data_IF_396290847968
#
_entry.id   IF_396290847968
#
_cell.length_a   1.000
_cell.length_b   1.000
_cell.length_c   1.000
_cell.angle_alpha   90.00
_cell.angle_beta   90.00
_cell.angle_gamma   90.00
#
_symmetry.space_group_name_H-M   'P 1'
#
loop_
_entity.id
_entity.type
_entity.pdbx_description
1 polymer ?
#
# COMPACT_ATOMS: atom_id res chain seq x y z
N UNK A 1 5.54 13.45 -18.61
CA UNK A 1 6.30 14.37 -17.36
C UNK A 1 6.85 13.23 -16.36
N UNK A 2 7.77 12.64 -16.26
CA UNK A 2 8.83 11.82 -15.46
C UNK A 2 9.32 13.37 -14.35
N UNK A 3 9.61 13.88 -14.43
CA UNK A 3 9.83 15.17 -13.56
C UNK A 3 8.67 15.18 -12.82
N UNK A 4 9.47 15.20 -11.55
CA UNK A 4 8.35 14.89 -10.50
C UNK A 4 7.81 13.79 -9.69
N UNK A 5 8.18 12.61 -10.49
CA UNK A 5 8.07 11.33 -10.43
C UNK A 5 9.37 10.27 -10.00
N UNK A 6 10.22 10.70 -10.35
CA UNK A 6 11.34 9.93 -10.20
C UNK A 6 11.74 9.42 -11.40
N UNK A 7 12.66 8.77 -11.47
CA UNK A 7 13.13 7.84 -12.67
C UNK A 7 13.06 6.81 -12.78
N UNK A 8 12.06 6.19 -11.75
CA UNK A 8 11.66 4.77 -11.70
C UNK A 8 10.24 4.51 -11.73
N UNK A 9 9.43 5.64 -12.41
CA UNK A 9 7.90 5.17 -12.85
C UNK A 9 7.80 5.03 -14.15
N UNK A 10 7.80 3.38 -13.93
CA UNK A 10 7.16 2.74 -15.15
C UNK A 10 5.99 2.20 -15.53
N UNK A 11 4.86 3.01 -15.05
CA UNK A 11 3.40 2.85 -15.67
C UNK A 11 3.15 4.25 -15.28
N UNK A 12 2.55 4.39 -16.41
CA UNK A 12 1.67 5.76 -16.79
C UNK A 12 0.83 5.99 -15.19
N UNK A 13 0.74 6.27 -14.72
CA UNK A 13 0.46 6.90 -13.24
C UNK A 13 -0.69 8.34 -14.05
N UNK A 14 -0.65 8.70 -15.35
CA UNK A 14 -1.13 9.79 -15.65
C UNK A 14 -1.30 9.32 -17.34
N UNK A 15 -2.52 9.84 -18.06
CA UNK A 15 -2.57 9.96 -19.10
C UNK A 15 -1.62 10.39 -19.95
N UNK A 16 -0.35 11.12 -19.99
CA UNK A 16 0.35 11.76 -20.40
C UNK A 16 1.65 11.71 -20.82
N UNK A 17 1.22 10.04 -20.62
CA UNK A 17 2.77 9.66 -21.17
C UNK A 17 3.55 9.36 -22.47
N UNK A 18 5.37 10.25 -22.49
CA UNK A 18 5.50 10.37 -23.60
C UNK A 18 5.41 9.12 -24.66
N UNK A 19 5.03 9.08 -26.08
CA UNK A 19 4.64 8.04 -26.77
C UNK A 19 6.27 7.68 -27.36
N UNK A 20 6.36 5.90 -27.39
CA UNK A 20 8.07 5.47 -27.88
C UNK A 20 8.67 5.81 -26.48
N UNK A 21 8.62 6.11 -25.30
CA UNK A 21 9.03 5.86 -23.87
C UNK A 21 8.83 3.98 -23.63
N UNK A 22 10.02 3.76 -22.59
CA UNK A 22 9.83 2.62 -22.27
C UNK A 22 8.44 2.38 -20.99
N UNK A 23 8.24 3.15 -20.74
CA UNK A 23 7.10 3.17 -19.69
C UNK A 23 5.37 3.08 -20.76
N UNK A 24 5.19 3.75 -21.80
CA UNK A 24 4.82 3.64 -22.27
C UNK A 24 4.29 2.37 -23.09
N UNK A 25 5.40 1.64 -23.92
CA UNK A 25 5.71 0.16 -24.02
C UNK A 25 5.20 -0.67 -22.90
N UNK A 26 5.81 -0.40 -22.00
CA UNK A 26 5.72 -1.55 -20.76
C UNK A 26 3.64 -1.53 -20.18
N UNK A 27 3.28 -0.31 -20.27
CA UNK A 27 2.01 -0.11 -20.47
C UNK A 27 0.59 -0.43 -21.60
N UNK A 28 1.31 -0.46 -22.66
CA UNK A 28 0.87 -1.08 -23.90
C UNK A 28 0.64 -2.52 -23.53
N UNK A 29 1.50 -2.60 -23.38
CA UNK A 29 2.22 -4.31 -23.30
C UNK A 29 0.83 -5.14 -22.32
N UNK A 30 0.84 -4.30 -20.88
CA UNK A 30 0.10 -4.82 -20.28
C UNK A 30 -1.51 -4.68 -20.29
N UNK A 31 -1.57 -3.39 -21.24
CA UNK A 31 -3.16 -3.40 -21.93
C UNK A 31 -3.55 -4.48 -22.86
N UNK A 32 -2.71 -4.64 -23.73
CA UNK A 32 -2.93 -5.34 -24.81
C UNK A 32 -2.68 -6.89 -24.31
N UNK A 33 -1.87 -7.25 -23.55
CA UNK A 33 -2.39 -8.95 -22.94
C UNK A 33 -3.40 -8.83 -21.88
N UNK A 34 -4.22 -7.72 -21.08
CA UNK A 34 -5.29 -7.93 -20.39
C UNK A 34 -6.56 -8.14 -22.31
N UNK A 35 -6.46 -7.56 -22.97
CA UNK A 35 -6.88 -7.65 -24.16
C UNK A 35 -6.94 -8.92 -24.79
N UNK A 36 -6.03 -9.58 -25.05
CA UNK A 36 -5.62 -11.06 -25.69
C UNK A 36 -6.36 -11.98 -25.02
N UNK A 37 -6.63 -11.63 -23.43
CA UNK A 37 -7.26 -12.53 -22.91
C UNK A 37 -8.36 -12.81 -22.57
N UNK A 38 -9.37 -10.97 -22.79
CA UNK A 38 -10.43 -11.16 -22.01
C UNK A 38 -10.91 -10.36 -23.75
N UNK A 39 -10.76 -8.86 -23.19
CA UNK A 39 -11.45 -8.53 -24.07
C UNK A 39 -11.06 -6.71 -24.18
N UNK A 40 -10.18 -6.02 -25.22
CA UNK A 40 -9.58 -5.01 -25.22
C UNK A 40 -10.44 -3.78 -24.63
N UNK A 41 -12.13 -3.63 -25.00
CA UNK A 41 -12.72 -2.49 -24.70
C UNK A 41 -13.07 -2.74 -23.29
N UNK A 42 -13.29 -3.84 -22.56
CA UNK A 42 -13.37 -4.52 -21.19
C UNK A 42 -12.43 -3.61 -20.77
N UNK A 43 -11.06 -4.07 -20.55
CA UNK A 43 -10.13 -3.51 -20.19
C UNK A 43 -9.59 -2.32 -20.20
N UNK A 44 -9.74 -1.57 -21.68
CA UNK A 44 -9.67 -0.45 -21.27
C UNK A 44 -10.81 0.43 -20.45
N UNK A 45 -11.76 0.30 -20.59
CA UNK A 45 -12.80 0.47 -19.57
C UNK A 45 -12.97 0.42 -18.09
N UNK A 46 -12.04 -0.61 -17.82
CA UNK A 46 -11.60 -0.79 -16.21
C UNK A 46 -10.50 -0.30 -16.03
N UNK A 47 -9.76 0.09 -16.89
CA UNK A 47 -8.12 0.93 -16.29
C UNK A 47 -8.72 2.05 -16.90
N UNK A 48 -9.47 2.97 -17.35
CA UNK A 48 -9.91 4.40 -17.20
C UNK A 48 -10.66 4.33 -15.75
N UNK A 49 -11.43 3.83 -15.63
CA UNK A 49 -12.33 3.47 -14.40
C UNK A 49 -11.44 3.40 -13.38
N UNK A 50 -10.31 3.03 -12.66
CA UNK A 50 -9.01 2.87 -12.27
C UNK A 50 -8.58 4.42 -12.17
N UNK A 51 -7.79 4.70 -13.09
CA UNK A 51 -7.14 6.22 -13.20
C UNK A 51 -8.20 7.20 -12.77
N UNK A 52 -9.47 7.11 -13.57
CA UNK A 52 -10.59 8.06 -12.87
C UNK A 52 -10.41 8.37 -11.57
N UNK A 53 -10.38 7.21 -10.83
CA UNK A 53 -10.78 7.04 -9.16
C UNK A 53 -9.35 7.72 -8.91
N UNK A 54 -7.92 7.43 -9.03
CA UNK A 54 -7.05 8.03 -9.20
C UNK A 54 -6.95 9.85 -8.80
N UNK A 55 -7.48 10.51 -10.37
CA UNK A 55 -7.60 11.40 -10.51
C UNK A 55 -8.72 12.41 -9.67
N UNK A 56 -9.72 11.46 -9.68
CA UNK A 56 -10.81 11.97 -8.94
C UNK A 56 -11.17 12.69 -7.19
N UNK A 57 -10.42 10.79 -6.97
CA UNK A 57 -10.38 11.14 -5.25
C UNK A 57 -9.39 11.51 -4.51
N UNK A 58 -8.07 12.00 -4.89
CA UNK A 58 -7.04 12.47 -4.22
C UNK A 58 -7.33 13.51 -4.32
N UNK A 59 -7.49 14.53 -5.07
CA UNK A 59 -8.06 16.28 -4.57
C UNK A 59 -9.37 16.50 -4.16
N UNK A 60 -10.04 15.26 -3.38
CA UNK A 60 -11.65 15.93 -2.54
C UNK A 60 -10.81 15.46 -1.10
N UNK A 61 -9.71 14.18 -0.37
CA UNK A 61 -9.26 14.05 0.07
C UNK A 61 -8.42 14.97 1.14
N UNK A 62 -8.41 14.72 2.34
CA UNK A 62 -7.58 15.65 3.46
C UNK A 62 -6.25 14.12 3.37
N UNK A 63 -5.02 14.96 3.45
CA UNK A 63 -3.91 14.36 3.89
C UNK A 63 -4.00 14.73 5.73
N UNK A 64 -3.20 13.38 5.69
CA UNK A 64 -3.30 13.85 7.56
C UNK A 64 -1.42 13.49 7.88
N UNK A 65 -0.45 13.61 6.65
CA UNK A 65 0.85 13.38 7.05
C UNK A 65 1.57 14.32 5.38
N UNK A 66 2.71 14.80 5.92
CA UNK A 66 3.12 15.29 5.10
C UNK A 66 3.64 14.73 3.52
N UNK A 67 4.13 13.55 3.88
CA UNK A 67 4.62 12.81 2.60
C UNK A 67 3.59 11.64 2.21
N UNK A 68 2.59 11.39 3.12
CA UNK A 68 1.58 10.66 2.68
C UNK A 68 1.94 8.91 2.93
N UNK A 69 3.17 8.67 3.51
CA UNK A 69 3.72 7.39 3.66
C UNK A 69 4.97 6.97 4.74
N UNK A 70 5.34 6.29 5.32
CA UNK A 70 6.33 6.08 5.66
C UNK A 70 6.99 4.51 5.83
N UNK A 71 8.14 3.96 6.03
CA UNK A 71 8.71 2.66 6.48
C UNK A 71 9.25 2.61 7.86
N UNK A 72 8.73 1.61 8.64
CA UNK A 72 9.45 0.99 10.03
C UNK A 72 9.48 -0.51 9.67
N UNK A 73 9.49 -1.06 11.27
CA UNK A 73 9.61 -2.56 11.16
C UNK A 73 8.28 -2.26 12.03
N UNK A 74 7.85 -3.85 11.14
CA UNK A 74 6.64 -4.16 11.75
C UNK A 74 6.81 -4.32 13.40
N UNK A 75 5.55 -4.06 14.59
CA UNK A 75 5.68 -4.68 15.69
C UNK A 75 6.49 -6.40 15.69
N UNK A 76 7.24 -6.44 16.86
CA UNK A 76 7.50 -8.44 17.16
C UNK A 76 6.09 -8.99 16.91
N UNK A 77 5.40 -8.79 17.84
CA UNK A 77 4.02 -9.46 17.84
C UNK A 77 2.95 -9.47 16.42
N UNK A 78 2.53 -8.59 15.44
CA UNK A 78 2.38 -8.26 14.48
C UNK A 78 2.96 -9.21 13.38
N UNK A 79 4.33 -9.38 13.07
CA UNK A 79 5.06 -9.78 12.53
C UNK A 79 5.12 -11.58 12.69
N UNK A 80 5.65 -11.50 14.11
CA UNK A 80 5.57 -13.17 14.34
C UNK A 80 4.06 -13.79 14.10
N UNK A 81 3.06 -13.55 14.35
CA UNK A 81 1.44 -13.58 14.22
C UNK A 81 1.36 -13.94 12.99
N UNK A 82 1.39 -13.03 11.76
CA UNK A 82 1.39 -13.10 10.31
C UNK A 82 2.73 -14.23 9.83
N UNK A 83 3.51 -14.36 10.49
CA UNK A 83 4.26 -15.44 10.09
C UNK A 83 4.11 -16.93 10.46
N UNK A 84 3.54 -16.61 11.81
CA UNK A 84 2.61 -18.18 12.53
C UNK A 84 1.83 -18.69 11.56
N UNK A 85 0.93 -17.65 10.85
CA UNK A 85 -0.43 -17.99 9.99
C UNK A 85 0.52 -18.65 9.01
N UNK A 86 1.03 -17.90 8.53
CA UNK A 86 1.72 -18.24 7.20
C UNK A 86 2.26 -19.66 6.97
N UNK A 87 3.24 -19.92 7.66
CA UNK A 87 4.20 -21.05 8.05
C UNK A 87 3.35 -22.19 8.04
N UNK A 88 1.85 -22.25 8.95
CA UNK A 88 0.90 -23.29 8.74
C UNK A 88 0.61 -23.02 8.15
N UNK A 89 -0.12 -22.51 7.50
CA UNK A 89 -1.43 -22.54 6.06
C UNK A 89 -0.99 -22.12 4.87
N UNK A 90 0.13 -21.44 4.54
CA UNK A 90 0.76 -21.39 2.95
C UNK A 90 0.70 -22.18 1.80
N UNK A 91 0.54 -23.21 2.35
CA UNK A 91 -0.54 -24.64 1.23
C UNK A 91 -2.00 -24.55 1.26
N UNK A 92 -2.77 -23.90 1.86
CA UNK A 92 -4.16 -23.79 1.93
C UNK A 92 -4.54 -22.76 1.07
N UNK A 93 -3.30 -21.53 0.54
CA UNK A 93 -4.09 -20.25 -0.22
C UNK A 93 -4.93 -20.43 -1.31
N UNK A 94 -6.07 -19.83 -1.73
CA UNK A 94 -7.14 -20.22 -2.82
C UNK A 94 -6.78 -18.72 -3.81
N UNK A 95 -6.69 -19.16 -4.83
CA UNK A 95 -6.75 -18.50 -6.53
C UNK A 95 -7.72 -17.08 -5.77
N UNK A 96 -7.85 -15.72 -6.30
CA UNK A 96 -8.39 -14.61 -6.02
C UNK A 96 -9.11 -15.15 -7.36
N UNK A 97 -10.46 -14.10 -7.64
CA UNK A 97 -11.08 -14.66 -8.60
C UNK A 97 -11.07 -12.72 -8.88
N UNK A 98 -10.59 -12.40 -10.13
CA UNK A 98 -10.54 -11.40 -10.95
C UNK A 98 -11.66 -11.33 -11.51
N UNK A 99 -12.15 -9.62 -11.92
CA UNK A 99 -13.42 -9.91 -13.02
C UNK A 99 -12.31 -9.50 -14.14
N UNK A 100 -13.73 -10.60 -15.53
CA UNK A 100 -12.29 -10.47 -16.43
C UNK A 100 -12.29 -8.81 -16.80
N UNK A 101 -11.35 -8.86 -17.25
CA UNK A 101 -10.35 -7.02 -17.80
C UNK A 101 -10.69 -6.35 -16.57
N UNK A 102 -10.17 -6.76 -15.15
CA UNK A 102 -10.30 -5.74 -14.19
C UNK A 102 -8.36 -5.71 -14.66
N UNK A 103 -8.51 -4.72 -14.25
CA UNK A 103 -6.64 -3.88 -13.78
C UNK A 103 -5.82 -3.81 -13.02
N UNK A 104 -6.17 -3.78 -11.62
CA UNK A 104 -5.43 -3.88 -10.55
C UNK A 104 -4.55 -4.36 -10.41
N UNK A 105 -4.48 -6.01 -11.35
CA UNK A 105 -3.17 -6.61 -11.42
C UNK A 105 -3.30 -7.28 -12.86
N UNK A 106 -2.37 -7.83 -13.30
CA UNK A 106 -2.16 -8.61 -14.05
C UNK A 106 -2.61 -10.31 -14.46
N UNK A 107 -3.75 -9.97 -13.90
CA UNK A 107 -4.05 -11.64 -13.53
C UNK A 107 -4.04 -12.75 -14.78
N UNK A 108 -3.94 -12.04 -16.17
CA UNK A 108 -4.47 -12.98 -17.35
C UNK A 108 -2.45 -13.55 -17.13
N UNK A 109 -1.74 -12.86 -16.42
CA UNK A 109 0.47 -12.84 -16.84
C UNK A 109 0.15 -14.33 -15.64
N UNK A 110 -0.09 -13.69 -14.08
CA UNK A 110 0.31 -14.13 -13.22
C UNK A 110 -0.95 -14.60 -12.11
N UNK A 111 -1.14 -15.59 -11.64
CA UNK A 111 -3.31 -15.81 -10.69
C UNK A 111 -1.94 -14.74 -9.08
N UNK A 112 -2.61 -14.17 -8.74
CA UNK A 112 -2.56 -13.74 -7.41
C UNK A 112 -3.26 -14.62 -6.29
N UNK A 113 -2.57 -15.03 -5.10
CA UNK A 113 -3.48 -15.87 -3.98
C UNK A 113 -3.73 -15.20 -2.39
N UNK A 114 -4.47 -15.77 -1.78
CA UNK A 114 -4.91 -15.24 -0.58
C UNK A 114 -5.13 -16.82 0.15
N UNK A 115 -4.13 -16.47 1.28
CA UNK A 115 -4.32 -17.14 2.59
C UNK A 115 -5.28 -16.54 3.64
N UNK A 116 -6.51 -16.65 3.50
CA UNK A 116 -7.40 -15.92 4.26
C UNK A 116 -7.50 -16.43 5.53
N UNK A 117 -7.07 -15.22 6.68
CA UNK A 117 -7.70 -14.96 7.74
C UNK A 117 -9.67 -15.34 8.66
N UNK A 118 -9.99 -15.56 7.07
CA UNK A 118 -11.53 -15.94 7.38
C UNK A 118 -12.01 -16.96 7.11
N UNK A 119 -11.12 -17.53 6.56
CA UNK A 119 -11.29 -19.01 6.12
C UNK A 119 -11.51 -19.87 7.38
N UNK A 120 -12.90 -20.81 7.27
CA UNK A 120 -13.49 -21.08 8.19
C UNK A 120 -12.42 -22.50 8.51
N UNK A 121 -11.84 -22.74 7.60
CA UNK A 121 -10.83 -24.40 7.79
C UNK A 121 -9.43 -23.93 8.54
N UNK A 122 -9.26 -22.66 9.16
CA UNK A 122 -8.56 -22.04 8.94
C UNK A 122 -8.89 -21.49 10.73
N UNK A 123 -9.82 -21.69 11.21
CA UNK A 123 -10.17 -20.94 12.31
C UNK A 123 -9.79 -21.67 14.18
N UNK A 124 -9.59 -21.64 15.22
CA UNK A 124 -9.87 -20.12 15.52
C UNK A 124 -8.10 -18.71 15.01
N UNK A 125 -7.40 -19.77 14.63
CA UNK A 125 -6.18 -19.03 14.44
C UNK A 125 -5.94 -17.84 13.56
N UNK A 126 -7.23 -17.85 12.52
CA UNK A 126 -7.56 -16.68 11.73
C UNK A 126 -7.58 -15.22 11.93
N UNK A 127 -8.75 -15.53 12.70
CA UNK A 127 -9.31 -14.82 13.64
C UNK A 127 -8.65 -14.06 14.99
N UNK A 128 -7.60 -15.27 15.70
CA UNK A 128 -7.09 -14.32 16.60
C UNK A 128 -5.78 -13.55 15.90
N UNK A 129 -5.19 -13.94 14.87
CA UNK A 129 -4.13 -13.23 13.73
C UNK A 129 -4.44 -11.80 13.58
N UNK A 130 -5.65 -11.77 12.99
CA UNK A 130 -6.14 -10.88 12.55
C UNK A 130 -6.61 -9.70 14.27
N UNK A 131 -7.14 -10.37 15.15
CA UNK A 131 -7.25 -9.35 16.03
C UNK A 131 -5.62 -8.54 16.41
N UNK A 132 -4.55 -9.76 16.61
CA UNK A 132 -3.47 -9.02 16.99
C UNK A 132 -2.97 -7.93 15.96
N UNK A 133 -3.23 -8.04 14.62
CA UNK A 133 -2.59 -7.13 13.74
C UNK A 133 -3.64 -5.92 13.76
N UNK A 134 -4.61 -6.05 14.36
CA UNK A 134 -5.74 -4.61 14.28
C UNK A 134 -5.41 -4.01 15.49
N UNK A 135 -4.94 -4.56 17.04
CA UNK A 135 -4.83 -4.27 18.43
C UNK A 135 -3.37 -3.52 18.33
N UNK A 136 -2.32 -3.99 17.60
CA UNK A 136 -1.40 -3.79 17.66
C UNK A 136 -0.53 -2.42 16.27
N UNK A 137 -1.29 -2.76 15.40
CA UNK A 137 -1.21 -2.10 14.12
C UNK A 137 -1.51 -0.53 14.57
N UNK A 138 -2.95 -0.50 14.45
CA UNK A 138 -3.67 0.70 14.93
C UNK A 138 -3.02 1.47 15.60
N UNK A 139 -2.28 1.22 16.93
CA UNK A 139 -1.84 2.61 17.65
C UNK A 139 -0.77 3.73 16.72
N UNK A 140 -0.14 2.32 15.92
CA UNK A 140 1.00 3.22 15.28
C UNK A 140 0.74 3.96 14.05
N UNK A 141 -0.46 3.40 13.47
CA UNK A 141 -1.14 4.49 12.54
C UNK A 141 -1.80 5.58 12.86
N UNK A 142 -2.67 5.49 13.99
CA UNK A 142 -3.02 6.87 14.46
C UNK A 142 -1.68 7.70 15.85
N UNK A 143 -0.75 7.11 15.84
CA UNK A 143 0.23 7.60 16.27
C UNK A 143 1.08 8.78 14.78
N UNK A 144 1.33 7.88 13.56
CA UNK A 144 1.39 8.37 12.71
C UNK A 144 0.95 9.49 12.10
N UNK A 145 -0.71 9.19 11.94
CA UNK A 145 -1.33 10.35 11.30
C UNK A 145 -1.60 11.42 12.54
N UNK A 146 -1.70 11.19 13.50
CA UNK A 146 -2.40 11.79 14.80
C UNK A 146 -3.99 11.81 14.49
N UNK A 147 -4.30 10.92 14.14
CA UNK A 147 -6.13 10.69 14.10
C UNK A 147 -6.37 9.74 14.64
N UNK A 148 -7.63 9.44 15.20
CA UNK A 148 -8.27 8.43 16.21
C UNK A 148 -8.88 7.26 15.00
N UNK A 149 -8.33 5.83 14.73
CA UNK A 149 -8.47 5.13 13.89
C UNK A 149 -9.74 3.60 14.28
N UNK A 150 -10.57 3.73 13.19
CA UNK A 150 -11.17 2.42 13.42
C UNK A 150 -10.67 1.51 12.35
N UNK A 151 -10.83 0.30 12.90
CA UNK A 151 -10.61 -1.03 11.47
C UNK A 151 -11.46 -1.28 10.56
N UNK A 152 -11.05 -1.08 9.38
CA UNK A 152 -12.12 -1.24 8.10
C UNK A 152 -11.85 -2.84 7.19
N UNK A 153 -10.60 -3.17 7.20
CA UNK A 153 -10.33 -4.26 6.39
C UNK A 153 -9.24 -4.91 6.06
N UNK A 154 -9.28 -6.52 6.75
CA UNK A 154 -7.84 -7.36 6.80
C UNK A 154 -7.97 -8.59 6.38
N UNK A 155 -8.05 -8.71 5.06
CA UNK A 155 -8.35 -10.51 4.78
C UNK A 155 -7.91 -11.67 4.97
N UNK A 156 -6.18 -11.27 4.67
CA UNK A 156 -5.25 -12.37 5.05
C UNK A 156 -3.94 -11.86 4.37
N UNK A 157 -3.34 -13.03 3.97
CA UNK A 157 -2.04 -12.64 3.30
C UNK A 157 -2.07 -13.18 2.07
N UNK A 158 -1.73 -12.38 1.23
CA UNK A 158 -1.72 -12.05 -0.52
C UNK A 158 -0.64 -12.60 -1.23
N UNK A 159 -0.11 -13.66 -1.70
CA UNK A 159 0.91 -13.83 -2.49
C UNK A 159 0.89 -13.36 -3.81
N UNK A 160 1.63 -12.87 -4.42
CA UNK A 160 2.40 -12.53 -5.95
C UNK A 160 3.17 -13.63 -6.48
N UNK A 161 3.18 -13.62 -7.85
CA UNK A 161 4.09 -14.87 -8.99
C UNK A 161 4.49 -14.61 -9.15
N UNK A 162 5.84 -14.65 -9.85
CA UNK A 162 6.26 -14.53 -11.13
C UNK A 162 6.07 -13.71 -11.81
N UNK A 163 6.36 -12.69 -12.59
CA UNK A 163 5.46 -11.84 -13.65
C UNK A 163 4.44 -10.89 -13.19
N UNK A 164 4.33 -11.23 -11.91
CA UNK A 164 2.70 -10.20 -11.43
C UNK A 164 3.51 -8.86 -11.10
N UNK A 165 2.19 -8.09 -11.79
CA UNK A 165 2.18 -6.43 -11.81
C UNK A 165 0.97 -6.42 -10.69
N UNK A 166 1.20 -4.97 -10.13
CA UNK A 166 -0.36 -4.16 -8.93
C UNK A 166 -0.13 -3.26 -9.62
N UNK A 167 -0.97 -2.66 -10.82
CA UNK A 167 -1.15 -1.35 -11.42
C UNK A 167 -0.96 -0.15 -10.36
N UNK A 168 -0.56 0.43 -10.48
CA UNK A 168 -0.63 1.75 -9.62
C UNK A 168 -1.83 2.34 -9.10
N UNK A 169 -2.40 2.95 -7.67
CA UNK A 169 -3.98 3.00 -7.81
C UNK A 169 -3.67 3.70 -6.46
N UNK A 170 -5.56 4.51 -6.15
CA UNK A 170 -5.45 4.72 -4.85
C UNK A 170 -6.46 3.35 -4.28
N UNK A 171 -6.63 3.48 -2.82
CA UNK A 171 -7.70 2.69 -2.66
C UNK A 171 -9.38 2.99 -2.45
N UNK A 172 -10.06 2.54 -2.75
CA UNK A 172 -11.09 2.70 -2.79
C UNK A 172 -12.19 3.06 -1.23
N UNK A 173 -12.61 4.31 -0.82
CA UNK A 173 -13.57 4.63 0.47
C UNK A 173 -13.84 2.91 1.44
N UNK A 174 -13.86 2.40 2.08
CA UNK A 174 -13.04 3.67 3.17
C UNK A 174 -11.96 3.25 3.68
N UNK A 175 -10.77 2.53 2.83
CA UNK A 175 -9.71 2.00 2.67
C UNK A 175 -8.81 3.57 2.63
N UNK A 176 -8.40 4.28 4.13
CA UNK A 176 -8.07 5.65 4.54
C UNK A 176 -6.61 5.68 4.75
N UNK A 177 -6.09 5.05 5.52
CA UNK A 177 -4.84 4.62 6.54
C UNK A 177 -4.64 3.57 6.73
N UNK A 178 -3.29 2.97 5.83
CA UNK A 178 -3.28 1.35 5.68
C UNK A 178 -1.80 1.18 6.22
N UNK A 179 -1.20 -0.06 6.33
CA UNK A 179 -0.24 -0.46 6.38
C UNK A 179 -0.06 -1.84 5.37
N UNK A 180 1.34 -2.06 4.91
CA UNK A 180 1.45 -3.17 4.34
C UNK A 180 2.53 -3.68 5.41
N UNK A 181 2.37 -5.67 5.05
CA UNK A 181 3.14 -6.31 6.37
C UNK A 181 4.00 -6.93 4.93
N UNK A 182 5.25 -7.12 4.67
CA UNK A 182 5.71 -7.89 3.77
C UNK A 182 6.20 -9.35 5.23
N UNK A 183 5.40 -10.07 5.10
CA UNK A 183 5.69 -12.00 5.63
C UNK A 183 6.46 -12.72 5.01
N UNK A 184 6.35 -12.66 4.10
CA UNK A 184 7.75 -13.65 3.63
C UNK A 184 8.15 -13.21 2.25
N UNK A 185 9.16 -13.87 1.35
CA UNK A 185 9.38 -13.82 -0.11
C UNK A 185 10.71 -14.66 -0.12
N UNK A 186 10.25 -14.75 -1.82
CA UNK A 186 11.48 -15.59 -2.48
C UNK A 186 11.64 -14.72 -3.75
N UNK A 187 12.39 -14.03 -3.78
CA UNK A 187 12.84 -13.20 -4.84
C UNK A 187 14.39 -12.70 -5.52
N UNK A 188 14.38 -12.93 -6.64
CA UNK A 188 15.91 -12.44 -7.15
C UNK A 188 16.19 -11.69 -6.97
N UNK A 189 15.21 -10.21 -7.49
CA UNK A 189 16.13 -8.96 -7.14
C UNK A 189 14.77 -8.32 -6.47
N UNK A 190 15.23 -6.71 -5.34
CA UNK A 190 13.98 -6.35 -4.70
C UNK A 190 12.95 -6.07 -5.83
N UNK A 191 11.70 -6.25 -4.88
CA UNK A 191 10.10 -5.94 -5.72
C UNK A 191 9.78 -4.82 -5.16
N UNK A 192 10.02 -3.70 -4.86
CA UNK A 192 9.73 -1.91 -3.91
C UNK A 192 8.14 -2.22 -4.56
N UNK A 193 7.33 -1.56 -3.39
CA UNK A 193 6.40 -0.92 -3.77
C UNK A 193 6.81 0.05 -4.23
N UNK A 194 5.90 1.09 -4.98
CA UNK A 194 6.52 2.27 -5.55
C UNK A 194 4.89 3.27 -5.10
N UNK A 195 5.23 4.45 -4.71
CA UNK A 195 4.40 4.84 -3.95
C UNK A 195 4.79 6.44 -4.44
N UNK A 196 3.76 7.53 -5.09
CA UNK A 196 3.37 8.54 -4.78
C UNK A 196 3.60 9.84 -4.30
N UNK A 197 4.45 10.56 -3.21
CA UNK A 197 4.28 11.18 -1.99
C UNK A 197 3.66 12.05 -2.31
N UNK A 198 2.33 12.65 -1.17
CA UNK A 198 2.20 13.91 -1.47
C UNK A 198 2.88 15.06 -2.22
N UNK A 199 4.31 15.28 -1.70
CA UNK A 199 5.30 16.42 -2.73
C UNK A 199 5.45 16.08 -4.30
N UNK A 200 4.44 14.85 -5.05
CA UNK A 200 4.75 14.48 -6.09
C UNK A 200 5.97 13.77 -6.71
N UNK A 201 6.41 13.50 -5.41
CA UNK A 201 7.73 12.59 -5.95
C UNK A 201 7.61 10.90 -6.03
N UNK A 202 7.92 10.16 -6.87
CA UNK A 202 7.37 8.89 -6.68
C UNK A 202 8.88 8.34 -5.85
N UNK A 203 8.86 7.07 -5.30
CA UNK A 203 9.59 6.43 -4.15
C UNK A 203 9.80 5.33 -4.05
N UNK A 204 10.56 4.13 -4.68
CA UNK A 204 10.41 2.88 -4.31
C UNK A 204 11.19 2.47 -2.93
N UNK A 205 9.58 1.73 -2.25
CA UNK A 205 9.85 1.17 -1.11
C UNK A 205 10.01 -0.11 -1.09
N UNK A 206 11.27 -0.55 -0.86
CA UNK A 206 11.87 -1.90 -0.48
C UNK A 206 11.18 -2.68 0.84
N UNK A 207 10.80 -3.70 0.86
CA UNK A 207 10.24 -4.24 2.47
C UNK A 207 10.73 -5.91 1.83
N UNK A 208 11.01 -6.28 3.57
CA UNK A 208 11.55 -7.28 3.63
C UNK A 208 11.09 -8.11 4.81
N UNK A 209 10.82 -9.07 4.78
CA UNK A 209 10.10 -10.13 6.04
C UNK A 209 10.33 -9.43 7.03
N UNK A 210 9.43 -8.75 7.93
CA UNK A 210 9.12 -7.65 8.84
C UNK A 210 9.12 -6.32 8.84
N UNK A 211 9.09 -5.79 7.59
CA UNK A 211 8.77 -4.73 7.71
C UNK A 211 7.65 -4.01 7.11
N UNK A 212 7.59 -3.28 7.62
CA UNK A 212 5.65 -2.16 7.44
C UNK A 212 6.26 -0.85 6.92
N UNK A 213 5.32 -0.79 5.42
CA UNK A 213 5.19 0.59 4.93
C UNK A 213 3.88 1.16 5.92
N UNK A 214 3.92 2.31 6.01
CA UNK A 214 2.45 2.66 6.46
C UNK A 214 2.16 3.65 5.21
N UNK A 215 0.75 4.18 4.89
CA UNK A 215 0.23 4.91 3.53
C UNK A 215 -1.10 5.18 4.00
N UNK A 216 -1.39 6.48 3.34
CA UNK A 216 -2.38 7.26 3.60
C UNK A 216 -3.05 6.40 2.07
N UNK A 217 -3.45 5.40 1.46
CA UNK A 217 -3.81 4.78 0.28
C UNK A 217 -5.00 4.79 -0.12
N UNK A 218 -5.78 6.11 0.44
CA UNK A 218 -6.74 7.05 -0.46
C UNK A 218 -6.31 8.06 -0.96
N UNK A 219 -4.87 9.03 -1.04
CA UNK A 219 -4.85 9.65 -1.85
C UNK A 219 -3.25 9.55 -2.28
N UNK A 220 -2.58 8.66 -1.64
CA UNK A 220 -1.27 7.91 -1.86
C UNK A 220 -1.27 7.29 -3.11
N UNK A 221 -0.19 7.35 -4.19
CA UNK A 221 -0.98 6.28 -5.68
C UNK A 221 0.39 5.26 -5.30
N UNK A 222 0.06 4.19 -5.58
CA UNK A 222 0.82 3.05 -4.84
C UNK A 222 0.41 2.02 -5.76
N UNK A 223 1.82 0.97 -6.09
CA UNK A 223 1.23 -0.27 -6.83
C UNK A 223 2.97 -0.55 -6.40
N UNK A 224 2.84 -2.05 -7.22
CA UNK A 224 4.46 -3.01 -8.43
C UNK A 224 4.49 -2.33 -9.82
N UNK A 225 4.49 -1.35 -10.36
CA UNK A 225 4.65 -1.52 -11.80
C UNK A 225 5.25 -2.49 -12.20
N UNK A 226 6.43 -2.82 -12.06
CA UNK A 226 7.52 -3.99 -12.34
C UNK A 226 7.05 -5.34 -12.13
N UNK A 227 7.15 -6.10 -13.01
CA UNK A 227 7.37 -7.73 -12.82
C UNK A 227 7.74 -8.43 -11.79
N UNK A 228 7.33 -8.80 -10.93
CA UNK A 228 8.07 -9.58 -10.00
C UNK A 228 8.79 -10.50 -10.43
N UNK A 229 10.02 -10.38 -10.24
CA UNK A 229 11.01 -11.47 -10.57
C UNK A 229 11.72 -12.36 -9.11
N UNK A 230 10.96 -13.70 -9.17
CA UNK A 230 11.08 -14.42 -7.94
C UNK A 230 10.15 -15.63 -8.56
N UNK A 231 10.13 -16.28 -6.96
CA UNK A 231 8.88 -17.59 -7.15
C UNK A 231 7.88 -17.13 -6.34
N UNK A 232 7.59 -15.95 -5.49
CA UNK A 232 6.91 -15.74 -4.36
C UNK A 232 7.32 -14.46 -3.89
N UNK A 233 5.87 -13.41 -3.78
CA UNK A 233 6.01 -11.94 -2.90
C UNK A 233 4.73 -11.93 -2.01
N UNK A 234 4.97 -12.56 -0.52
CA UNK A 234 3.35 -12.87 0.34
C UNK A 234 3.34 -11.24 1.63
N UNK A 235 2.15 -10.34 1.44
CA UNK A 235 1.67 -9.53 1.94
C UNK A 235 0.67 -9.56 2.89
N UNK A 236 0.85 -8.90 3.98
CA UNK A 236 -0.45 -8.37 4.33
C UNK A 236 -0.98 -7.48 4.17
N UNK A 237 -2.13 -6.75 3.84
CA UNK A 237 -3.04 -5.65 4.32
C UNK A 237 -3.65 -4.90 4.87
N UNK A 238 -3.22 -4.38 5.86
CA UNK A 238 -4.44 -3.88 7.05
C UNK A 238 -4.62 -2.30 6.87
N UNK A 239 -5.72 -2.19 7.16
CA UNK A 239 -7.05 -0.91 6.75
C UNK A 239 -8.12 -0.17 7.36
N UNK A 240 -7.47 1.17 8.17
CA UNK A 240 -8.41 2.02 8.92
C UNK A 240 -9.00 3.15 8.45
N UNK A 241 -9.93 4.01 9.51
CA UNK A 241 -10.63 4.61 8.78
C UNK A 241 -10.23 5.69 9.78
N UNK A 242 -10.33 7.15 9.50
CA UNK A 242 -10.06 8.32 10.69
C UNK A 242 -11.67 8.35 11.18
N UNK A 243 -11.81 8.60 12.67
CA UNK A 243 -13.03 8.83 13.08
C UNK A 243 -13.10 10.01 13.72
N UNK A 244 -14.44 10.77 13.84
CA UNK A 244 -14.78 12.00 14.53
C UNK A 244 -14.45 11.99 16.11
N UNK A 245 -13.31 12.78 16.39
CA UNK A 245 -12.71 12.89 17.60
C UNK A 245 -13.68 13.01 18.41
N UNK A 246 -14.67 13.82 18.64
CA UNK A 246 -16.06 13.94 19.30
C UNK A 246 -16.98 13.33 19.35
N UNK A 247 -17.00 12.43 18.62
CA UNK A 247 -17.44 11.02 18.06
C UNK A 247 -17.52 10.04 17.70
N UNK A 248 -16.68 8.88 18.01
CA UNK A 248 -15.91 7.69 17.60
C UNK A 248 -17.06 6.71 17.09
N UNK A 249 -18.10 7.08 16.69
CA UNK A 249 -19.05 6.17 16.12
C UNK A 249 -19.57 6.44 14.68
N UNK A 250 -18.94 7.84 14.60
CA UNK A 250 -18.96 8.47 13.40
C UNK A 250 -17.39 8.49 12.37
N UNK A 251 -17.40 8.45 11.10
CA UNK A 251 -16.37 8.74 10.38
C UNK A 251 -16.17 10.31 10.38
N UNK A 252 -14.74 10.51 10.42
CA UNK A 252 -14.05 11.59 10.15
C UNK A 252 -14.82 12.68 9.20
N UNK A 253 -15.25 14.14 9.66
CA UNK A 253 -16.25 14.78 8.76
C UNK A 253 -15.49 14.91 7.70
N UNK A 254 -14.20 14.95 7.83
CA UNK A 254 -13.28 15.48 6.18
C UNK A 254 -13.00 14.26 4.88
N UNK A 255 -13.40 13.17 5.30
CA UNK A 255 -13.73 12.09 5.10
C UNK A 255 -14.48 11.82 3.54
N UNK A 256 -14.39 12.49 2.42
CA UNK A 256 -15.54 12.69 1.51
C UNK A 256 -16.05 11.50 0.48
N UNK A 257 -17.06 11.03 1.43
CA UNK A 257 -17.83 9.96 0.66
C UNK A 257 -18.63 10.36 -0.56
N UNK A 258 -18.92 11.37 -0.77
CA UNK A 258 -19.74 11.69 -1.64
C UNK A 258 -19.08 12.09 -3.10
N UNK A 259 -18.12 10.70 -3.22
CA UNK A 259 -17.07 10.33 -4.46
C UNK A 259 -18.21 9.18 -5.44
N UNK A 260 -19.20 8.87 -5.35
CA UNK A 260 -20.51 7.90 -5.60
C UNK A 260 -20.96 8.17 -7.52
N UNK A 261 -21.24 7.50 -7.75
CA UNK A 261 -21.77 7.66 -9.40
C UNK A 261 -22.69 9.30 -9.35
N UNK A 262 -23.19 9.08 -8.56
CA UNK A 262 -23.65 10.82 -8.42
C UNK A 262 -22.84 12.18 -8.39
N UNK A 263 -21.36 12.01 -8.13
CA UNK A 263 -20.86 13.09 -8.20
C UNK A 263 -20.07 13.38 -9.26
N UNK A 264 -20.37 11.94 -10.12
CA UNK A 264 -19.68 12.27 -11.71
C UNK A 264 -20.18 13.21 -12.10
N UNK A 265 -21.79 14.03 -11.88
CA UNK A 265 -22.52 14.90 -12.67
C UNK A 265 -21.58 15.58 -12.02
N UNK A 266 -21.51 16.39 -10.98
CA UNK A 266 -20.90 17.20 -10.11
C UNK A 266 -19.47 17.21 -10.64
N UNK A 267 -18.71 16.76 -11.00
CA UNK A 267 -17.28 16.82 -11.58
C UNK A 267 -17.02 18.04 -12.61
N UNK A 268 -18.40 18.33 -13.41
CA UNK A 268 -17.61 19.65 -14.29
C UNK A 268 -18.29 20.64 -13.68
N UNK A 269 -18.54 21.26 -12.33
CA UNK A 269 -19.10 22.56 -11.69
C UNK A 269 -17.69 22.85 -11.40
N UNK A 270 -16.71 23.82 -11.91
CA UNK A 270 -16.05 24.44 -11.37
C UNK A 270 -15.88 25.36 -10.25
N UNK A 271 -17.00 25.80 -9.73
CA UNK A 271 -17.12 26.31 -8.25
C UNK A 271 -16.80 25.36 -6.83
N UNK A 272 -17.93 23.81 -7.42
CA UNK A 272 -17.82 22.90 -6.47
C UNK A 272 -16.25 22.79 -6.12
N UNK A 273 -15.42 22.45 -7.13
CA UNK A 273 -13.74 22.11 -6.92
C UNK A 273 -12.99 22.85 -6.40
N UNK A 274 -13.44 24.34 -6.48
CA UNK A 274 -12.73 25.35 -5.73
C UNK A 274 -12.94 25.87 -4.07
N UNK A 275 -14.48 25.27 -4.42
CA UNK A 275 -14.74 25.12 -2.32
C UNK A 275 -13.86 23.85 -2.09
N UNK A 276 -14.03 23.14 -2.50
CA UNK A 276 -13.34 21.67 -2.00
C UNK A 276 -11.92 22.09 -1.95
N UNK A 277 -11.05 22.42 -2.82
CA UNK A 277 -9.69 23.17 -2.47
C UNK A 277 -9.49 24.28 -1.30
N UNK A 278 -10.51 24.94 -0.96
CA UNK A 278 -10.67 26.38 -0.24
C UNK A 278 -10.42 25.82 0.97
N UNK A 279 -11.23 24.24 1.28
CA UNK A 279 -11.86 23.78 2.68
C UNK A 279 -10.66 23.05 2.97
N UNK A 280 -10.00 22.14 1.70
CA UNK A 280 -8.60 21.65 2.22
C UNK A 280 -7.44 22.07 2.57
N UNK A 281 -7.71 23.75 2.02
CA UNK A 281 -6.64 24.80 2.24
C UNK A 281 -6.28 25.16 3.50
N UNK A 282 -7.93 25.13 4.20
CA UNK A 282 -8.40 25.74 5.67
C UNK A 282 -7.69 24.91 6.52
N UNK A 283 -7.38 23.60 6.58
CA UNK A 283 -6.96 22.36 7.49
C UNK A 283 -5.17 23.12 7.92
N UNK A 284 -4.82 22.80 8.95
CA UNK A 284 -3.34 22.70 9.32
C UNK A 284 -2.31 21.98 8.85
N UNK A 285 -1.23 22.61 8.20
CA UNK A 285 -0.31 22.04 7.45
C UNK A 285 0.37 20.48 8.37
N UNK A 286 0.08 19.21 7.81
CA UNK A 286 0.57 17.81 8.69
C UNK A 286 1.47 18.38 9.44
N UNK A 287 2.03 17.41 10.61
CA UNK A 287 3.29 17.72 10.61
C UNK A 287 3.94 17.04 9.90
N UNK A 288 5.81 17.21 10.23
CA UNK A 288 6.66 16.95 9.25
C UNK A 288 6.61 15.36 9.27
N UNK A 289 7.06 15.09 8.34
CA UNK A 289 7.73 13.51 8.11
C UNK A 289 8.72 12.94 8.84
N UNK A 290 9.29 13.36 9.38
CA UNK A 290 10.42 13.10 10.33
C UNK A 290 9.50 13.20 11.72
N UNK A 291 8.58 13.51 12.53
CA UNK A 291 8.08 13.60 13.43
C UNK A 291 6.76 13.09 13.66
N UNK A 292 5.87 12.64 12.65
CA UNK A 292 4.92 11.45 11.73
C UNK A 292 5.85 10.23 12.27
N UNK A 293 7.21 10.05 11.46
CA UNK A 293 7.77 8.64 11.61
C UNK A 293 8.30 8.44 12.79
N UNK A 294 8.57 9.61 13.57
CA UNK A 294 9.45 9.13 15.10
C UNK A 294 8.03 9.01 15.80
N UNK A 295 6.68 9.37 15.85
CA UNK A 295 5.98 9.09 16.93
C UNK A 295 5.51 7.55 16.62
N UNK A 296 5.20 7.24 14.87
CA UNK A 296 5.28 6.37 14.56
C UNK A 296 6.39 4.58 15.31
N UNK A 297 7.33 4.78 15.08
CA UNK A 297 8.48 4.00 15.36
C UNK A 297 8.23 4.25 17.10
N UNK A 298 8.42 5.02 18.05
CA UNK A 298 7.57 5.27 19.36
C UNK A 298 6.69 4.44 19.86
N UNK A 299 5.35 4.34 18.72
CA UNK A 299 4.87 3.52 19.23
C UNK A 299 4.54 1.99 18.58
N UNK A 300 5.29 1.55 17.84
CA UNK A 300 5.49 0.35 17.66
C UNK A 300 6.48 -0.28 18.59
N UNK A 301 7.49 0.70 19.07
CA UNK A 301 8.24 0.30 20.42
C UNK A 301 7.55 -0.11 21.64
N UNK A 302 6.56 1.03 21.91
CA UNK A 302 5.95 0.86 23.56
C UNK A 302 4.89 -0.42 22.60
N UNK A 303 4.50 -1.10 21.71
CA UNK A 303 3.45 -2.28 21.64
C UNK A 303 4.29 -3.34 21.68
N UNK A 304 5.68 -3.16 21.28
CA UNK A 304 6.49 -4.68 21.47
C UNK A 304 6.71 -4.75 23.57
N UNK A 305 7.46 -3.24 23.65
CA UNK A 305 7.44 -3.69 25.20
C UNK A 305 6.27 -4.14 25.94
N UNK A 306 5.14 -3.52 25.62
CA UNK A 306 3.72 -4.23 26.82
C UNK A 306 3.57 -5.34 26.46
N UNK A 307 3.80 -6.20 25.21
CA UNK A 307 3.78 -7.48 25.07
C UNK A 307 4.76 -8.14 25.79
N UNK A 308 6.09 -7.86 25.95
CA UNK A 308 7.03 -8.75 26.50
C UNK A 308 7.43 -8.60 27.97
N UNK A 309 6.44 -7.39 28.48
CA UNK A 309 7.08 -7.29 30.37
C UNK A 309 7.81 -6.57 29.87
N UNK A 310 8.85 -5.87 29.70
CA UNK A 310 9.49 -5.35 29.29
C UNK A 310 9.44 -3.85 29.52
N UNK A 311 9.93 -2.65 30.00
CA UNK A 311 9.88 -1.33 30.30
C UNK A 311 10.45 -1.43 28.88
N UNK A 312 10.18 0.05 28.04
CA UNK A 312 10.44 0.30 26.59
C UNK A 312 11.57 0.82 27.22
N UNK A 313 12.32 0.45 26.38
CA UNK A 313 14.20 0.60 25.99
C UNK A 313 14.06 1.92 24.67
N UNK A 314 14.34 3.06 24.95
CA UNK A 314 14.76 4.33 24.03
C UNK A 314 15.13 3.44 22.41
N UNK A 315 14.94 4.37 21.79
CA UNK A 315 15.01 4.51 20.33
C UNK A 315 15.99 3.38 20.30
N UNK A 316 16.03 2.18 19.60
CA UNK A 316 16.68 1.20 18.79
C UNK A 316 17.96 1.79 17.79
N UNK A 317 19.09 1.76 18.64
CA UNK A 317 20.26 1.70 17.60
C UNK A 317 19.65 1.32 16.40
N UNK A 318 20.43 3.28 15.29
CA UNK A 318 20.43 2.49 14.12
C UNK A 318 21.43 1.27 13.16
N UNK A 319 20.71 0.30 12.24
CA UNK A 319 21.90 -0.72 11.96
C UNK A 319 22.69 -0.44 11.59
N UNK A 320 24.10 -1.14 11.70
CA UNK A 320 25.67 -0.32 11.54
C UNK A 320 25.65 -0.54 10.15
N UNK A 321 25.75 0.64 9.66
CA UNK A 321 25.86 0.21 8.20
C UNK A 321 26.48 -0.44 7.51
N UNK A 322 26.28 -1.79 6.94
CA UNK A 322 26.62 -3.22 6.27
C UNK A 322 28.00 -2.29 5.48
N UNK A 323 29.23 -3.05 5.65
CA UNK A 323 30.28 -2.45 4.49
C UNK A 323 30.14 -3.49 3.71
N UNK A 324 29.85 -2.61 2.51
CA UNK A 324 29.72 -3.53 1.26
C UNK A 324 30.57 -4.85 0.91
N UNK A 325 30.13 -5.96 0.99
CA UNK A 325 31.03 -6.80 0.10
C UNK A 325 31.63 -6.58 -0.62
N UNK A 326 32.77 -7.47 -1.02
CA UNK A 326 33.31 -7.20 -2.76
C UNK A 326 32.19 -7.63 -3.57
N UNK A 327 32.93 -6.68 -4.72
CA UNK A 327 32.04 -6.90 -5.84
C UNK A 327 32.31 -7.93 -6.74
N UNK A 328 31.06 -8.83 -7.54
CA UNK A 328 31.44 -9.63 -8.04
C UNK A 328 32.73 -10.32 -9.20
N UNK A 329 33.40 -8.74 -9.29
CA UNK A 329 34.35 -8.61 -10.07
C UNK A 329 35.71 -8.87 -9.53
N UNK A 330 36.11 -8.36 -7.79
CA UNK A 330 36.80 -9.01 -7.01
C UNK A 330 37.02 -10.23 -6.36
N UNK A 331 35.69 -11.01 -6.39
CA UNK A 331 35.55 -12.91 -6.19
C UNK A 331 36.01 -13.38 -7.09
N UNK A 332 36.51 -13.18 -8.01
CA UNK A 332 36.66 -13.73 -9.42
C UNK A 332 38.60 -13.98 -9.02
N UNK A 333 39.17 -13.23 -8.73
CA UNK A 333 40.71 -13.41 -7.52
C UNK A 333 41.29 -13.80 -7.04
N UNK A 334 40.39 -15.08 -6.62
CA UNK A 334 40.53 -15.49 -5.53
C UNK A 334 40.33 -17.45 -5.84
N UNK A 335 40.44 -17.74 -6.49
CA UNK A 335 40.08 -19.14 -7.69
C UNK A 335 41.36 -19.32 -8.77
#
# INVERSE_FOLDING_TARGET
>A
HTEGYGVDVSFPMHYDIEKGTWGAKMYDEFINGCGDKYNLRSCRSNEESRMAMDRDQIPRQRNFTELGFAKLRAPKAVYEAAREFWDLHRETQTSESWPPGNTYVNHWVADSTMCSFEDRRLQPLGFKTKDIIWDQARPILEAWTGQKLKPTSLYGIRSYFRGAILATHVDRLPLVTSAIINVDQDVEEDWPIEVVGHDGVAYNVTLKPGDMALYESHTVLHGRPFPLKGNFYANLFVHFIPVDPDDPSKNHPDIDFGWTSRARNDRRDPKKAEETRRKLAAYPKPDSHEVCTARARKAAADSDARRSGVPARGPLPEEPKRKRGPSPAEARKIY
#
